data_IF_870031393992
#
_entry.id   IF_870031393992
#
_cell.length_a   1.000
_cell.length_b   1.000
_cell.length_c   1.000
_cell.angle_alpha   90.00
_cell.angle_beta   90.00
_cell.angle_gamma   90.00
#
_symmetry.space_group_name_H-M   'P 1'
#
loop_
_entity.id
_entity.type
_entity.pdbx_description
1 polymer ?
#
# COMPACT_ATOMS: atom_id res chain seq x y z
N UNK A 1 39.69 62.10 38.83
CA UNK A 1 38.43 62.39 39.50
C UNK A 1 38.11 63.86 38.91
N UNK A 2 36.50 63.35 38.03
CA UNK A 2 35.36 64.30 38.09
C UNK A 2 34.18 63.61 38.31
N UNK A 3 33.20 64.28 39.09
CA UNK A 3 31.91 63.83 39.39
C UNK A 3 30.85 64.80 39.16
N UNK A 4 29.46 64.34 38.60
CA UNK A 4 28.34 64.83 38.51
C UNK A 4 28.28 65.06 37.37
N UNK A 5 26.99 65.35 36.71
CA UNK A 5 25.75 65.88 36.97
C UNK A 5 24.51 65.57 35.96
N UNK A 6 23.57 65.01 36.69
CA UNK A 6 21.28 65.46 36.48
C UNK A 6 20.97 64.30 35.43
N UNK A 7 19.99 64.10 36.24
CA UNK A 7 19.00 62.83 36.05
C UNK A 7 18.33 64.05 35.16
N UNK A 8 17.38 63.91 34.14
CA UNK A 8 15.96 64.19 33.84
C UNK A 8 15.29 63.11 33.17
N UNK A 9 14.09 62.81 34.06
CA UNK A 9 12.98 62.32 33.76
C UNK A 9 12.11 62.59 32.83
N UNK A 10 11.13 61.52 31.98
CA UNK A 10 9.73 61.81 31.36
C UNK A 10 10.25 62.06 30.29
N UNK A 11 9.30 61.86 29.35
CA UNK A 11 7.96 61.13 28.93
C UNK A 11 7.35 60.73 28.10
N UNK A 12 7.15 59.33 28.31
CA UNK A 12 5.77 58.59 27.33
C UNK A 12 5.69 59.13 25.89
N UNK A 13 5.32 58.11 24.95
CA UNK A 13 4.02 57.98 24.09
C UNK A 13 4.70 57.86 22.47
N UNK A 14 4.44 56.64 22.12
CA UNK A 14 3.39 56.60 20.98
C UNK A 14 4.05 55.87 19.72
N UNK A 15 3.26 54.98 19.03
CA UNK A 15 2.84 54.67 17.52
C UNK A 15 4.07 53.47 17.08
N UNK A 16 3.86 52.27 17.28
CA UNK A 16 2.35 51.94 16.24
C UNK A 16 2.83 50.99 14.91
N UNK A 17 2.90 49.79 14.05
CA UNK A 17 2.99 49.34 13.23
C UNK A 17 4.44 48.82 12.74
N UNK A 18 4.97 47.25 12.67
CA UNK A 18 4.97 46.92 11.37
C UNK A 18 5.27 45.40 11.58
N UNK A 19 4.21 44.53 11.18
CA UNK A 19 3.98 43.40 11.31
C UNK A 19 4.86 42.39 9.85
N UNK A 20 5.61 41.70 10.28
CA UNK A 20 6.12 40.82 9.88
C UNK A 20 6.23 38.93 10.13
N UNK A 21 4.75 38.60 10.26
CA UNK A 21 4.36 37.42 10.30
C UNK A 21 4.39 36.34 8.98
N UNK A 22 5.67 36.52 8.95
CA UNK A 22 6.23 35.04 8.14
C UNK A 22 6.07 33.95 8.36
N UNK A 23 4.84 33.75 7.76
CA UNK A 23 3.84 32.19 7.87
C UNK A 23 4.44 31.75 6.73
N UNK A 24 5.79 30.91 6.98
CA UNK A 24 6.13 29.74 5.97
C UNK A 24 5.05 28.99 5.72
N UNK A 25 4.31 28.83 4.59
CA UNK A 25 3.26 27.97 4.40
C UNK A 25 4.37 26.90 3.63
N UNK A 26 4.72 26.03 4.30
CA UNK A 26 5.18 24.88 3.82
C UNK A 26 4.05 24.04 3.51
N UNK A 27 4.02 24.41 2.11
CA UNK A 27 2.80 23.11 0.89
C UNK A 27 3.72 21.88 0.62
N UNK A 28 2.98 20.95 1.84
CA UNK A 28 3.12 19.50 2.11
C UNK A 28 2.17 19.16 0.98
N UNK A 29 2.17 19.57 -0.79
CA UNK A 29 1.86 18.80 -1.70
C UNK A 29 2.01 17.13 -1.36
N UNK A 30 1.12 16.28 -0.84
CA UNK A 30 1.03 14.62 -0.87
C UNK A 30 1.50 14.30 -2.68
N UNK A 31 2.33 14.03 -3.33
CA UNK A 31 2.32 13.52 -4.20
C UNK A 31 1.14 12.42 -4.97
N UNK A 32 0.31 12.86 -5.60
CA UNK A 32 -1.00 12.27 -5.97
C UNK A 32 -0.39 11.16 -7.25
N UNK A 33 -0.07 9.97 -6.13
CA UNK A 33 -0.70 8.93 -7.55
C UNK A 33 -1.44 9.04 -7.88
N UNK A 34 -1.36 9.01 -9.52
CA UNK A 34 -2.47 8.41 -10.57
C UNK A 34 -2.46 7.43 -10.57
N UNK A 35 -4.42 6.76 -10.04
CA UNK A 35 -4.15 5.37 -10.10
C UNK A 35 -4.21 5.18 -11.97
N UNK A 36 -3.66 3.92 -12.13
CA UNK A 36 -3.20 3.07 -13.32
C UNK A 36 -4.31 2.24 -13.43
N UNK A 37 -5.23 2.65 -15.01
CA UNK A 37 -5.95 1.37 -15.41
C UNK A 37 -5.78 0.60 -15.71
N UNK A 38 -5.27 -0.71 -15.37
CA UNK A 38 -4.82 -1.74 -16.12
C UNK A 38 -5.34 -2.76 -16.97
N UNK A 39 -5.56 -2.80 -18.28
CA UNK A 39 -5.90 -4.10 -18.54
C UNK A 39 -5.56 -5.40 -18.26
N UNK A 40 -6.12 -6.24 -17.60
CA UNK A 40 -5.93 -7.53 -17.48
C UNK A 40 -6.05 -8.59 -18.11
N UNK A 41 -5.39 -9.81 -17.96
CA UNK A 41 -5.18 -11.18 -19.22
C UNK A 41 -6.56 -12.18 -18.16
N UNK A 42 -7.49 -12.14 -19.41
CA UNK A 42 -8.43 -13.77 -18.66
C UNK A 42 -8.04 -15.31 -18.64
N UNK A 43 -7.59 -15.43 -17.53
CA UNK A 43 -7.24 -16.92 -17.44
C UNK A 43 -8.11 -17.49 -17.62
N UNK A 44 -8.26 -19.04 -18.35
CA UNK A 44 -9.25 -19.78 -18.70
C UNK A 44 -8.82 -21.22 -17.52
N UNK A 45 -7.93 -20.91 -16.85
CA UNK A 45 -8.00 -22.21 -15.81
C UNK A 45 -6.46 -22.47 -14.80
N UNK A 46 -6.08 -23.31 -13.86
CA UNK A 46 -4.98 -23.49 -13.47
C UNK A 46 -3.76 -23.62 -14.29
N UNK A 47 -3.58 -24.18 -14.97
CA UNK A 47 -2.61 -23.95 -15.86
C UNK A 47 -1.84 -23.04 -16.72
N UNK A 48 -2.98 -22.04 -17.25
CA UNK A 48 -2.35 -20.88 -17.75
C UNK A 48 -2.62 -19.69 -16.83
N UNK A 49 -2.97 -19.85 -15.38
CA UNK A 49 -2.70 -19.06 -14.00
C UNK A 49 -1.20 -19.45 -13.39
N UNK A 50 -0.44 -20.84 -13.55
CA UNK A 50 0.54 -21.80 -13.51
C UNK A 50 1.50 -21.50 -14.27
N UNK A 51 1.60 -21.18 -15.77
CA UNK A 51 2.28 -20.72 -16.81
C UNK A 51 2.94 -19.74 -16.81
N UNK A 52 1.92 -18.10 -15.96
CA UNK A 52 2.36 -17.25 -16.44
C UNK A 52 2.44 -16.71 -14.61
N UNK A 53 2.84 -17.32 -13.35
CA UNK A 53 2.94 -17.00 -11.89
C UNK A 53 4.81 -17.65 -12.11
N UNK A 54 5.28 -16.67 -11.24
CA UNK A 54 6.42 -16.71 -10.65
C UNK A 54 6.98 -17.89 -9.41
N UNK A 55 5.60 -18.09 -8.94
CA UNK A 55 5.68 -18.77 -7.78
C UNK A 55 4.02 -19.55 -7.91
N UNK A 56 4.05 -20.72 -7.02
CA UNK A 56 2.96 -21.36 -7.03
C UNK A 56 2.89 -21.89 -5.70
N UNK A 57 2.09 -22.04 -4.97
CA UNK A 57 1.91 -22.18 -3.20
C UNK A 57 0.78 -22.62 -2.60
N UNK A 58 0.51 -23.46 -1.93
CA UNK A 58 -0.39 -23.41 -1.25
C UNK A 58 -0.24 -22.94 0.47
N UNK A 59 -1.66 -22.50 0.55
CA UNK A 59 -1.98 -21.98 1.93
C UNK A 59 -3.12 -22.51 3.02
N UNK A 60 -3.12 -22.58 4.04
CA UNK A 60 -4.09 -22.95 5.05
C UNK A 60 -4.25 -21.14 5.78
N UNK A 61 -3.74 -20.76 5.82
CA UNK A 61 -3.23 -19.37 6.73
C UNK A 61 -3.17 -18.22 5.84
N UNK A 62 -3.94 -17.15 5.46
CA UNK A 62 -4.15 -16.19 5.25
C UNK A 62 -4.44 -15.04 5.72
N UNK A 63 -3.64 -14.01 6.53
CA UNK A 63 -4.21 -13.12 7.56
C UNK A 63 -4.46 -11.64 6.66
N UNK A 64 -5.10 -10.91 7.08
CA UNK A 64 -4.88 -9.70 6.61
C UNK A 64 -3.68 -8.72 7.72
N UNK A 65 -2.81 -8.53 6.82
CA UNK A 65 -1.83 -7.41 7.32
C UNK A 65 -1.51 -5.93 6.42
N UNK A 66 -2.69 -5.38 6.68
CA UNK A 66 -3.15 -3.63 6.04
C UNK A 66 -3.17 -3.76 4.91
N UNK A 67 -2.34 -2.61 4.46
CA UNK A 67 -2.51 -1.85 2.61
C UNK A 67 -1.55 -1.68 2.31
N UNK A 68 -1.00 -2.41 1.02
CA UNK A 68 0.49 -1.44 0.31
C UNK A 68 -0.54 -0.44 -0.84
N UNK A 69 0.62 0.19 -1.27
CA UNK A 69 0.28 0.63 -2.51
C UNK A 69 0.43 -0.09 -4.02
N UNK A 70 -0.44 -0.04 -4.57
CA UNK A 70 -0.17 -0.92 -5.92
C UNK A 70 -1.08 -0.24 -7.00
N UNK A 71 -0.28 -0.37 -7.96
CA UNK A 71 -1.22 0.42 -9.45
C UNK A 71 -1.85 1.79 -8.67
N UNK A 72 -1.26 2.81 -7.90
CA UNK A 72 -1.50 4.22 -7.41
C UNK A 72 -2.95 3.90 -6.61
N UNK A 73 -3.08 2.70 -5.90
CA UNK A 73 -4.49 2.71 -4.99
C UNK A 73 -4.01 1.65 -3.73
N UNK A 74 -4.09 2.16 -2.52
CA UNK A 74 -4.11 1.13 -1.84
C UNK A 74 -5.03 0.06 -2.03
N UNK A 75 -4.47 -0.88 -1.99
CA UNK A 75 -4.28 -2.19 -2.29
C UNK A 75 -4.50 -3.07 -0.61
N UNK A 76 -5.27 -4.11 -0.66
CA UNK A 76 -5.08 -4.80 0.39
C UNK A 76 -3.65 -5.50 0.35
N UNK A 77 -3.23 -6.10 1.58
CA UNK A 77 -1.80 -6.85 1.92
C UNK A 77 -2.18 -8.28 3.01
N UNK A 78 -1.94 -9.13 2.44
CA UNK A 78 -1.90 -10.71 3.38
C UNK A 78 -0.64 -11.12 3.86
N UNK A 79 -0.71 -11.30 5.35
CA UNK A 79 0.42 -12.35 5.20
C UNK A 79 0.19 -14.13 5.14
N UNK A 80 0.90 -14.39 4.67
CA UNK A 80 0.56 -15.68 3.92
C UNK A 80 1.63 -16.94 4.26
N UNK A 81 1.03 -17.92 5.38
CA UNK A 81 2.46 -18.71 5.47
C UNK A 81 1.92 -19.90 4.61
N UNK A 82 3.35 -20.11 3.95
CA UNK A 82 3.94 -21.25 2.91
C UNK A 82 3.21 -22.76 3.73
N UNK A 83 2.92 -23.62 3.17
CA UNK A 83 2.57 -24.79 2.97
C UNK A 83 2.63 -26.13 2.45
N UNK A 84 3.15 -25.78 1.20
CA UNK A 84 3.55 -26.57 0.02
C UNK A 84 3.95 -25.39 -1.24
N UNK A 85 5.03 -25.65 -1.64
CA UNK A 85 5.54 -25.24 -2.86
C UNK A 85 5.69 -25.73 -4.46
N UNK A 86 4.76 -25.21 -5.40
CA UNK A 86 4.95 -25.98 -6.73
C UNK A 86 5.65 -25.49 -7.16
N UNK A 87 5.50 -24.62 -7.86
CA UNK A 87 6.71 -23.62 -8.32
C UNK A 87 7.13 -22.32 -7.36
N UNK A 88 8.63 -21.98 -8.06
CA UNK A 88 9.37 -20.84 -8.17
C UNK A 88 10.20 -21.04 -6.53
N UNK A 89 10.79 -20.05 -6.20
CA UNK A 89 10.93 -19.90 -4.84
C UNK A 89 10.68 -19.48 -3.38
N UNK A 90 10.39 -20.57 -2.69
CA UNK A 90 9.38 -19.94 -1.60
C UNK A 90 9.87 -21.14 -0.85
N UNK A 91 10.06 -21.47 0.56
CA UNK A 91 10.36 -22.13 1.47
C UNK A 91 8.75 -22.69 2.25
N UNK A 92 8.04 -23.77 2.50
CA UNK A 92 7.48 -24.55 3.55
C UNK A 92 7.86 -23.68 5.08
N UNK A 93 6.78 -23.39 5.60
CA UNK A 93 6.54 -22.33 6.41
C UNK A 93 7.36 -21.17 6.51
N UNK A 94 7.85 -21.03 5.46
CA UNK A 94 7.75 -19.20 5.60
C UNK A 94 6.51 -18.41 5.59
N UNK A 95 6.72 -17.14 6.03
CA UNK A 95 5.89 -16.34 5.86
C UNK A 95 6.21 -15.56 4.37
N UNK A 96 5.38 -15.02 3.83
CA UNK A 96 5.37 -14.08 2.63
C UNK A 96 4.23 -13.41 2.47
N UNK A 97 4.41 -11.96 2.61
CA UNK A 97 3.67 -10.62 2.15
C UNK A 97 3.13 -10.81 0.77
N UNK A 98 1.39 -11.15 0.70
CA UNK A 98 0.83 -10.83 -0.49
C UNK A 98 0.04 -9.80 -0.43
N UNK A 99 0.17 -9.36 -1.68
CA UNK A 99 -0.85 -7.69 -1.96
C UNK A 99 -1.93 -8.66 -3.43
N UNK A 100 -3.03 -8.33 -2.69
CA UNK A 100 -4.39 -8.84 -3.27
C UNK A 100 -4.58 -7.47 -4.35
N UNK A 101 -4.57 -7.68 -5.85
CA UNK A 101 -4.01 -7.12 -6.67
C UNK A 101 -5.66 -6.43 -6.64
N UNK A 102 -5.37 -5.03 -6.70
CA UNK A 102 -7.29 -4.46 -6.87
C UNK A 102 -7.49 -4.00 -8.32
N UNK A 103 -8.68 -3.94 -8.47
CA UNK A 103 -9.35 -3.69 -9.37
C UNK A 103 -9.66 -1.56 -9.30
N UNK A 104 -8.42 -1.29 -10.43
CA UNK A 104 -8.08 -0.14 -10.40
C UNK A 104 -9.59 0.73 -11.50
N UNK A 105 -10.01 -0.13 -12.73
CA UNK A 105 -10.70 0.22 -13.47
C UNK A 105 -12.32 -0.25 -13.34
N UNK A 106 -12.50 -0.67 -11.99
CA UNK A 106 -14.47 -1.19 -11.81
C UNK A 106 -14.35 0.49 -10.94
N UNK A 107 -16.58 0.27 -11.39
CA UNK A 107 -16.86 1.13 -10.98
C UNK A 107 -16.85 2.14 -10.05
N UNK A 108 -16.24 1.62 -8.52
CA UNK A 108 -16.59 2.23 -7.47
C UNK A 108 -15.29 2.09 -6.35
N UNK A 109 -15.22 0.71 -6.55
CA UNK A 109 -13.68 0.15 -5.30
C UNK A 109 -12.95 -0.97 -5.82
N UNK A 110 -11.84 -0.76 -5.38
CA UNK A 110 -10.50 -1.51 -5.69
C UNK A 110 -10.79 -3.40 -5.58
N UNK A 111 -12.28 -3.32 -4.92
CA UNK A 111 -12.59 -4.80 -4.63
C UNK A 111 -14.15 -5.12 -4.31
N UNK A 112 -15.09 -4.54 -5.25
CA UNK A 112 -16.39 -4.34 -5.79
C UNK A 112 -16.70 -5.87 -4.86
N UNK A 113 -16.35 -6.63 -5.44
CA UNK A 113 -17.49 -8.02 -5.86
C UNK A 113 -16.15 -8.86 -4.91
N UNK A 114 -15.85 -8.15 -3.57
CA UNK A 114 -15.00 -9.24 -2.77
C UNK A 114 -13.61 -9.20 -2.85
N UNK A 115 -12.76 -8.91 -2.01
CA UNK A 115 -10.78 -9.50 -2.07
C UNK A 115 -11.09 -11.14 -2.46
N UNK A 116 -10.06 -11.75 -3.09
CA UNK A 116 -9.90 -12.89 -3.28
C UNK A 116 -8.91 -13.39 -2.59
N UNK A 117 -8.23 -12.85 -1.53
CA UNK A 117 -7.34 -12.93 -0.44
C UNK A 117 -8.18 -13.08 1.16
N UNK A 118 -9.68 -12.23 1.09
CA UNK A 118 -10.52 -12.53 2.74
C UNK A 118 -11.28 -13.79 2.52
N UNK A 119 -10.13 -14.88 2.72
CA UNK A 119 -10.95 -16.61 2.37
C UNK A 119 -10.09 -16.60 3.83
N UNK A 120 -11.60 -17.76 4.39
CA UNK A 120 -11.41 -18.70 5.57
C UNK A 120 -11.29 -20.54 5.45
N UNK A 121 -11.04 -20.47 4.03
CA UNK A 121 -10.23 -21.88 3.55
C UNK A 121 -8.89 -21.89 2.94
N UNK A 122 -8.61 -23.28 2.93
CA UNK A 122 -7.00 -23.46 2.15
C UNK A 122 -7.32 -23.01 0.33
N UNK A 123 -6.32 -22.54 0.33
CA UNK A 123 -5.88 -21.95 -1.20
C UNK A 123 -4.89 -22.07 -1.69
N UNK A 124 -4.50 -22.41 -3.03
CA UNK A 124 -3.66 -22.49 -4.07
C UNK A 124 -3.31 -20.90 -4.39
N UNK A 125 -2.25 -20.16 -4.37
CA UNK A 125 -2.57 -19.03 -4.45
C UNK A 125 -0.72 -18.94 -6.10
N UNK A 126 -1.77 -17.95 -7.24
CA UNK A 126 -0.71 -18.10 -8.47
C UNK A 126 -0.18 -16.48 -8.31
N UNK A 127 1.41 -16.41 -8.01
CA UNK A 127 1.65 -14.98 -7.73
C UNK A 127 2.78 -14.70 -8.72
N UNK A 128 2.85 -12.99 -8.90
CA UNK A 128 3.54 -12.21 -9.66
C UNK A 128 4.47 -11.74 -8.81
N UNK A 129 5.65 -10.97 -9.45
CA UNK A 129 6.23 -9.86 -9.00
C UNK A 129 5.31 -8.35 -8.40
N UNK A 130 5.33 -8.00 -7.53
CA UNK A 130 4.94 -6.66 -6.89
C UNK A 130 6.19 -5.79 -6.03
N UNK A 131 6.74 -5.26 -6.80
CA UNK A 131 8.29 -4.14 -6.21
C UNK A 131 9.08 -5.29 -5.54
N UNK A 132 9.10 -5.21 -4.27
CA UNK A 132 10.02 -6.23 -3.13
C UNK A 132 9.24 -7.79 -2.81
N UNK A 133 7.88 -7.55 -3.41
CA UNK A 133 7.19 -8.81 -2.84
C UNK A 133 6.37 -9.24 -3.78
N UNK A 134 5.41 -10.00 -3.52
CA UNK A 134 4.30 -10.96 -4.16
C UNK A 134 2.65 -10.52 -4.45
N UNK A 135 2.42 -10.25 -5.80
CA UNK A 135 0.56 -9.95 -5.85
C UNK A 135 0.16 -11.23 -6.34
N UNK A 136 -1.20 -11.15 -6.15
CA UNK A 136 -1.97 -12.40 -7.05
C UNK A 136 -1.88 -11.32 -8.71
N UNK A 137 -1.84 -12.42 -9.18
CA UNK A 137 -1.54 -12.51 -10.94
C UNK A 137 -2.84 -11.04 -11.54
N UNK A 138 -4.01 -10.96 -10.96
CA UNK A 138 -5.37 -10.21 -11.57
C UNK A 138 -5.92 -9.83 -10.20
N UNK A 139 -6.98 -8.90 -10.30
CA UNK A 139 -7.78 -8.67 -9.61
C UNK A 139 -8.90 -10.11 -9.49
N UNK A 140 -9.15 -10.87 -10.45
CA UNK A 140 -10.24 -11.72 -10.28
C UNK A 140 -9.33 -13.42 -10.13
N UNK A 141 -7.95 -13.18 -10.80
CA UNK A 141 -7.51 -14.60 -11.07
C UNK A 141 -6.09 -14.52 -9.93
N UNK A 142 -5.16 -15.43 -9.64
CA UNK A 142 -4.67 -15.74 -8.57
C UNK A 142 -4.95 -16.57 -7.50
N UNK A 143 -5.68 -16.61 -7.29
CA UNK A 143 -6.69 -18.07 -6.10
C UNK A 143 -7.31 -18.97 -6.70
N UNK A 144 -6.97 -19.86 -5.85
CA UNK A 144 -7.74 -21.21 -6.33
C UNK A 144 -8.32 -21.70 -5.24
N UNK A 145 -9.14 -22.17 -4.90
CA UNK A 145 -9.78 -22.42 -3.33
C UNK A 145 -9.99 -24.13 -3.22
N UNK A 146 -8.83 -24.57 -2.58
CA UNK A 146 -8.45 -25.68 -2.43
C UNK A 146 -10.13 -26.73 -1.38
N UNK A 147 -10.33 -28.02 -1.76
CA UNK A 147 -11.17 -28.36 -1.18
C UNK A 147 -12.95 -28.04 -1.09
N UNK A 148 -13.52 -28.63 -1.31
CA UNK A 148 -14.99 -28.56 -2.03
C UNK A 148 -16.00 -28.34 -0.30
#
# INVERSE_FOLDING_TARGET
>A
MDAGDRRTRRTVLGAVVASALVVAVSSCSSPSTAASCADWVDFTGAQEMSDAADIVITSESVTRDGTEVLLGVDAHAYEVVVETVEQGDATPGETIRVISTPDTCGPSSPYADGDPLDVDRPVRLYLGPAGPGWSTLTPFDGVEHLGW
#
